data_IF_956690638042
#
_entry.id   IF_956690638042
#
_cell.length_a   1.000
_cell.length_b   1.000
_cell.length_c   1.000
_cell.angle_alpha   90.00
_cell.angle_beta   90.00
_cell.angle_gamma   90.00
#
_symmetry.space_group_name_H-M   'P 1'
#
loop_
_entity.id
_entity.type
_entity.pdbx_description
1 polymer ?
#
# COMPACT_ATOMS: atom_id res chain seq x y z
N UNK A 1 39.38 -18.16 3.63
CA UNK A 1 39.17 -16.99 2.82
C UNK A 1 39.57 -16.87 1.17
N UNK A 2 40.82 -17.68 0.89
CA UNK A 2 41.28 -18.28 -0.38
C UNK A 2 40.32 -18.85 -1.43
N UNK A 3 39.77 -19.90 -1.19
CA UNK A 3 38.27 -20.76 -1.80
C UNK A 3 37.38 -19.73 -1.94
N UNK A 4 36.55 -18.74 -1.66
CA UNK A 4 35.55 -17.96 -1.33
C UNK A 4 35.80 -17.22 -2.67
N UNK A 5 36.90 -16.32 -2.74
CA UNK A 5 37.33 -14.88 -3.29
C UNK A 5 37.53 -15.94 -5.04
N UNK A 6 37.83 -17.11 -4.83
CA UNK A 6 38.13 -17.83 -6.36
C UNK A 6 36.91 -18.21 -6.88
N UNK A 7 35.96 -18.21 -6.17
CA UNK A 7 34.60 -18.70 -6.70
C UNK A 7 33.80 -17.20 -6.40
N UNK A 8 33.68 -16.53 -5.87
CA UNK A 8 33.26 -15.27 -6.51
C UNK A 8 33.60 -14.62 -7.93
N UNK A 9 35.26 -14.54 -7.88
CA UNK A 9 35.69 -14.01 -9.21
C UNK A 9 35.50 -15.02 -10.62
N UNK A 10 35.15 -16.30 -10.03
CA UNK A 10 34.54 -17.36 -11.67
C UNK A 10 33.06 -17.20 -11.91
N UNK A 11 31.81 -16.92 -10.79
CA UNK A 11 30.84 -16.33 -10.86
C UNK A 11 31.02 -14.98 -11.26
N UNK A 12 31.64 -14.25 -10.94
CA UNK A 12 31.77 -12.50 -12.21
C UNK A 12 32.20 -12.80 -13.22
N UNK A 13 32.97 -13.87 -13.57
CA UNK A 13 33.50 -13.91 -15.01
C UNK A 13 32.43 -14.67 -16.16
N UNK A 14 31.56 -15.21 -15.07
CA UNK A 14 30.62 -15.89 -16.27
C UNK A 14 29.35 -14.96 -16.42
N UNK A 15 28.81 -14.27 -15.27
CA UNK A 15 27.54 -13.73 -14.95
C UNK A 15 27.97 -12.31 -15.84
N UNK A 16 29.09 -11.93 -15.54
CA UNK A 16 29.33 -10.04 -16.53
C UNK A 16 28.82 -10.32 -17.81
N UNK A 17 29.45 -11.78 -18.67
CA UNK A 17 29.46 -11.41 -19.78
C UNK A 17 28.08 -11.14 -20.76
N UNK A 18 27.52 -12.11 -19.72
CA UNK A 18 25.90 -12.46 -20.18
C UNK A 18 25.00 -11.27 -20.06
N UNK A 19 25.43 -10.31 -18.67
CA UNK A 19 24.53 -9.39 -18.53
C UNK A 19 24.53 -8.23 -19.39
N UNK A 20 25.85 -8.06 -20.17
CA UNK A 20 26.19 -7.26 -21.20
C UNK A 20 25.92 -7.74 -22.17
N UNK A 21 25.93 -8.63 -22.58
CA UNK A 21 24.89 -9.67 -23.83
C UNK A 21 23.92 -9.08 -23.31
N UNK A 22 22.88 -9.58 -22.52
CA UNK A 22 21.26 -8.53 -22.25
C UNK A 22 21.11 -7.56 -23.40
N UNK A 23 21.46 -6.34 -21.99
CA UNK A 23 21.79 -4.98 -22.18
C UNK A 23 22.21 -4.99 -23.78
N UNK A 24 23.19 -5.40 -24.32
CA UNK A 24 23.42 -5.14 -25.65
C UNK A 24 22.36 -5.78 -26.72
N UNK A 25 21.53 -6.11 -26.18
CA UNK A 25 20.58 -7.05 -27.37
C UNK A 25 19.34 -6.27 -27.45
N UNK A 26 19.10 -5.01 -25.94
CA UNK A 26 18.28 -4.30 -25.90
C UNK A 26 18.49 -2.89 -25.92
N UNK A 27 19.48 -2.41 -26.30
CA UNK A 27 19.93 -1.22 -26.95
C UNK A 27 20.09 -1.25 -28.21
N UNK A 28 20.35 -2.52 -29.24
CA UNK A 28 20.36 -2.92 -30.31
C UNK A 28 18.75 -2.68 -30.63
N UNK A 29 18.52 -3.35 -29.98
CA UNK A 29 16.34 -3.39 -30.54
C UNK A 29 15.83 -2.09 -30.58
N UNK A 30 16.36 -1.51 -29.58
CA UNK A 30 15.84 0.07 -29.48
C UNK A 30 16.37 1.09 -30.20
N UNK A 31 17.93 0.67 -30.87
CA UNK A 31 18.07 1.77 -32.76
C UNK A 31 17.35 0.98 -33.72
N UNK A 32 16.56 -0.02 -34.06
CA UNK A 32 15.90 -0.19 -35.18
C UNK A 32 14.35 0.31 -35.21
N UNK A 33 13.92 1.45 -34.72
CA UNK A 33 12.67 1.96 -35.12
C UNK A 33 12.24 2.54 -36.05
N UNK A 34 12.20 2.58 -37.28
CA UNK A 34 12.36 3.38 -38.75
C UNK A 34 11.84 5.00 -38.54
N UNK A 35 12.59 5.60 -38.32
CA UNK A 35 12.29 7.15 -38.41
C UNK A 35 11.18 7.51 -39.29
N UNK A 36 10.24 8.09 -39.13
CA UNK A 36 8.55 9.30 -38.96
C UNK A 36 9.17 10.06 -39.04
N UNK A 37 9.81 10.54 -40.47
CA UNK A 37 9.37 12.49 -40.57
C UNK A 37 8.59 12.53 -41.84
N UNK A 38 7.42 12.87 -40.68
CA UNK A 38 6.78 14.25 -41.55
C UNK A 38 5.64 14.11 -42.88
N UNK A 39 4.90 13.75 -42.32
CA UNK A 39 3.61 14.40 -43.47
C UNK A 39 3.03 15.44 -42.81
N UNK A 40 2.91 16.43 -43.10
CA UNK A 40 2.22 17.89 -42.99
C UNK A 40 0.48 17.86 -43.55
N UNK A 41 -0.20 17.90 -42.77
CA UNK A 41 -1.77 17.75 -43.49
C UNK A 41 -2.52 18.95 -42.14
N UNK A 42 -2.59 19.89 -42.95
CA UNK A 42 -4.03 20.95 -41.90
C UNK A 42 -4.83 20.54 -42.15
N UNK A 43 -5.59 20.11 -41.01
CA UNK A 43 -6.45 19.85 -40.20
C UNK A 43 -7.43 20.62 -39.06
N UNK A 44 -8.27 21.45 -39.10
CA UNK A 44 -8.95 22.28 -38.13
C UNK A 44 -8.41 22.43 -37.03
N UNK A 45 -7.91 23.42 -35.96
CA UNK A 45 -7.91 23.77 -34.90
C UNK A 45 -9.35 23.15 -34.44
N UNK A 46 -9.18 22.21 -33.41
CA UNK A 46 -9.81 22.02 -32.18
C UNK A 46 -9.11 21.87 -30.87
N UNK A 47 -8.95 22.84 -29.87
CA UNK A 47 -8.25 23.46 -28.83
C UNK A 47 -8.18 22.16 -27.97
N UNK A 48 -7.31 21.37 -28.43
CA UNK A 48 -7.03 20.40 -27.31
C UNK A 48 -6.13 21.10 -26.16
N UNK A 49 -7.45 20.55 -25.23
CA UNK A 49 -7.21 21.07 -23.93
C UNK A 49 -5.65 20.39 -23.32
N UNK A 50 -4.69 21.25 -23.14
CA UNK A 50 -3.29 20.77 -22.85
C UNK A 50 -3.80 20.04 -21.52
N UNK A 51 -3.78 18.78 -21.31
CA UNK A 51 -4.25 18.23 -20.10
C UNK A 51 -2.61 18.16 -19.06
N UNK A 52 -2.21 19.34 -18.72
CA UNK A 52 -1.47 19.73 -17.97
C UNK A 52 -1.19 18.67 -17.00
N UNK A 53 0.13 18.10 -16.83
CA UNK A 53 0.25 16.83 -15.80
C UNK A 53 0.20 17.16 -15.02
N UNK A 54 -0.62 16.75 -13.99
CA UNK A 54 -1.06 17.41 -12.52
C UNK A 54 0.19 16.18 -11.40
N UNK A 55 1.10 16.59 -10.89
CA UNK A 55 1.33 16.00 -9.94
C UNK A 55 0.59 15.13 -9.11
N UNK A 56 0.60 13.69 -8.90
CA UNK A 56 -0.23 12.98 -7.53
C UNK A 56 0.65 12.81 -7.08
N UNK A 57 0.35 13.08 -5.61
CA UNK A 57 0.90 12.80 -4.34
C UNK A 57 0.37 11.53 -3.58
N UNK A 58 0.79 10.46 -3.34
CA UNK A 58 0.23 9.20 -2.59
C UNK A 58 0.94 8.99 -1.58
N UNK A 59 0.68 8.88 -0.16
CA UNK A 59 1.15 8.49 1.21
C UNK A 59 1.03 7.31 1.43
N UNK A 60 2.31 6.47 1.55
CA UNK A 60 1.79 5.05 2.52
C UNK A 60 2.05 5.07 3.85
N UNK A 61 1.58 4.79 4.70
CA UNK A 61 2.10 4.57 6.08
C UNK A 61 1.77 3.01 6.73
N UNK A 62 2.76 2.79 7.52
CA UNK A 62 2.99 1.17 7.25
C UNK A 62 2.50 0.56 8.86
N UNK A 63 2.64 0.03 9.31
CA UNK A 63 2.26 -0.76 10.53
C UNK A 63 1.49 0.09 11.61
N UNK A 64 0.09 -0.05 11.80
CA UNK A 64 -0.78 1.17 12.73
C UNK A 64 -1.35 0.35 13.88
N UNK A 65 -1.20 0.14 15.27
CA UNK A 65 -1.64 -0.50 15.83
C UNK A 65 -1.99 0.46 17.33
N UNK A 66 -3.56 0.27 18.08
CA UNK A 66 -3.27 1.22 18.49
C UNK A 66 -2.76 0.51 20.57
N UNK A 67 -2.16 -1.04 20.27
CA UNK A 67 -1.98 -1.87 21.87
C UNK A 67 -0.39 -1.33 22.25
N UNK A 68 -0.22 -2.20 23.29
CA UNK A 68 0.88 -2.24 23.80
C UNK A 68 1.54 -0.81 24.44
N UNK A 69 2.26 -0.18 24.26
CA UNK A 69 2.81 0.84 24.65
C UNK A 69 2.02 2.18 24.45
N UNK A 70 1.59 2.08 23.77
CA UNK A 70 0.34 3.40 22.53
C UNK A 70 -0.94 2.87 23.55
N UNK A 71 -1.29 1.89 24.00
CA UNK A 71 -2.44 1.99 25.38
C UNK A 71 -2.44 3.31 26.12
N UNK A 72 -1.33 3.03 26.60
CA UNK A 72 -1.12 4.33 28.48
C UNK A 72 -1.51 5.57 27.63
N UNK A 73 -0.76 5.75 26.55
CA UNK A 73 -0.62 7.04 25.42
C UNK A 73 -2.07 7.57 25.41
N UNK A 74 -2.93 6.50 24.62
CA UNK A 74 -4.36 6.84 24.03
C UNK A 74 -5.30 7.09 24.81
N UNK A 75 -4.80 6.45 26.05
CA UNK A 75 -5.84 6.51 27.12
C UNK A 75 -6.09 7.91 27.80
N UNK A 76 -4.65 8.48 28.13
CA UNK A 76 -4.52 9.47 28.72
C UNK A 76 -4.85 10.66 27.68
N UNK A 77 -4.35 10.41 26.25
CA UNK A 77 -3.87 11.75 25.77
C UNK A 77 -5.51 11.85 24.23
N UNK A 78 -5.98 10.48 24.15
CA UNK A 78 -7.23 10.44 23.32
C UNK A 78 -6.50 9.40 21.67
N UNK A 79 -7.50 8.73 21.31
CA UNK A 79 -6.93 8.14 20.07
C UNK A 79 -6.64 8.84 19.30
N UNK A 80 -6.66 10.46 18.74
CA UNK A 80 -5.85 11.15 18.00
C UNK A 80 -4.30 11.32 17.95
N UNK A 81 -3.92 11.76 19.35
CA UNK A 81 -2.56 11.96 20.27
C UNK A 81 -1.45 11.40 19.05
N UNK A 82 -1.47 10.02 18.56
CA UNK A 82 -0.19 9.60 17.65
C UNK A 82 -0.15 10.15 16.30
N UNK A 83 -1.24 10.97 15.94
CA UNK A 83 -0.93 11.21 14.67
C UNK A 83 -1.02 12.82 14.51
N UNK A 84 -0.72 13.67 16.04
CA UNK A 84 -0.94 14.99 15.81
C UNK A 84 0.15 15.61 14.74
N UNK A 85 1.21 14.85 14.83
CA UNK A 85 2.34 16.01 14.40
C UNK A 85 2.46 15.09 12.33
N UNK A 86 1.49 14.45 12.07
CA UNK A 86 1.60 14.11 10.68
C UNK A 86 0.46 14.01 10.05
N UNK A 87 -0.73 14.09 10.61
CA UNK A 87 -2.11 14.37 10.04
C UNK A 87 -2.29 15.44 9.26
N UNK A 88 -1.27 16.84 9.53
CA UNK A 88 -1.30 17.65 8.27
C UNK A 88 -0.59 16.75 7.16
N UNK A 89 0.68 16.64 7.14
CA UNK A 89 0.88 15.84 5.94
C UNK A 89 0.27 14.92 5.18
N UNK A 90 -0.53 14.05 5.89
CA UNK A 90 -0.97 12.90 5.40
C UNK A 90 -2.36 12.92 4.47
N UNK A 91 -2.95 14.58 4.81
CA UNK A 91 -4.04 14.83 4.51
C UNK A 91 -3.89 15.93 3.31
N UNK A 92 -2.21 16.12 3.22
CA UNK A 92 -1.67 16.54 1.75
C UNK A 92 -1.98 16.03 0.54
N UNK A 93 -1.57 14.72 1.23
CA UNK A 93 -1.55 13.50 -0.06
C UNK A 93 -3.37 13.42 -1.01
N UNK A 94 -3.14 13.40 -2.35
CA UNK A 94 -3.88 12.86 -3.17
C UNK A 94 -4.79 11.59 -2.62
N UNK A 95 -3.90 10.27 -2.15
CA UNK A 95 -4.66 9.55 -1.70
C UNK A 95 -3.75 8.95 -0.35
N UNK A 96 -4.10 9.02 0.54
CA UNK A 96 -3.48 8.12 1.61
C UNK A 96 -4.09 6.99 1.90
N UNK A 97 -2.86 5.76 2.31
CA UNK A 97 -3.12 5.02 2.94
C UNK A 97 -2.23 4.26 4.29
N UNK A 98 -3.02 3.60 4.99
CA UNK A 98 -2.42 2.76 6.18
C UNK A 98 -2.76 1.30 6.37
N UNK A 99 -1.51 1.01 6.74
CA UNK A 99 -1.75 -0.92 7.20
C UNK A 99 -2.11 -0.70 8.70
N UNK A 100 -2.78 -1.19 9.01
CA UNK A 100 -4.23 -2.42 9.97
C UNK A 100 -3.37 -2.95 10.73
N UNK A 101 -2.40 -3.22 11.40
CA UNK A 101 -1.62 -4.22 12.10
C UNK A 101 -2.30 -4.80 12.97
N UNK A 102 -3.34 -4.95 13.55
CA UNK A 102 -3.98 -5.10 14.61
C UNK A 102 -5.84 -6.02 14.20
N UNK A 103 -5.80 -6.85 15.03
CA UNK A 103 -7.31 -6.98 15.36
C UNK A 103 -8.55 -5.65 15.96
N UNK A 104 -9.49 -5.43 15.54
CA UNK A 104 -10.36 -4.68 15.44
C UNK A 104 -11.21 -4.98 16.52
N UNK A 105 -11.27 -5.79 17.51
CA UNK A 105 -12.38 -6.40 18.22
C UNK A 105 -12.24 -5.77 19.58
N UNK A 106 -13.85 -6.45 20.39
CA UNK A 106 -13.53 -6.84 21.62
C UNK A 106 -13.46 -8.24 21.93
N UNK A 107 -13.70 -8.86 21.19
CA UNK A 107 -13.46 -10.04 21.58
C UNK A 107 -12.00 -10.93 22.44
N UNK A 108 -12.28 -11.78 23.32
CA UNK A 108 -11.16 -12.22 24.11
C UNK A 108 -10.44 -13.58 23.75
N UNK A 109 -10.95 -14.62 23.09
CA UNK A 109 -10.65 -15.46 22.10
C UNK A 109 -9.64 -15.40 20.99
N UNK A 110 -8.12 -15.08 21.90
CA UNK A 110 -6.69 -15.65 20.67
C UNK A 110 -6.93 -16.60 20.23
N UNK A 111 -6.51 -16.61 18.95
CA UNK A 111 -6.36 -17.57 17.63
C UNK A 111 -4.84 -18.43 17.84
N UNK A 112 -4.89 -20.08 18.41
CA UNK A 112 -3.89 -20.51 18.99
C UNK A 112 -2.75 -20.53 17.89
N UNK A 113 -1.48 -20.43 17.90
CA UNK A 113 -0.19 -20.66 17.35
C UNK A 113 0.47 -19.48 17.02
N UNK A 114 0.00 -18.57 17.50
CA UNK A 114 0.74 -17.02 17.38
C UNK A 114 1.82 -16.76 18.61
N UNK A 115 2.84 -16.07 18.59
CA UNK A 115 3.67 -15.47 19.04
C UNK A 115 2.94 -14.35 20.28
N UNK A 116 2.76 -13.71 19.52
CA UNK A 116 1.95 -12.02 19.82
C UNK A 116 0.36 -11.79 18.89
N UNK A 117 -0.29 -11.22 19.95
CA UNK A 117 -1.68 -10.96 19.27
C UNK A 117 -1.97 -9.11 20.27
N UNK A 118 -2.51 -9.08 18.54
CA UNK A 118 -2.21 -7.56 18.77
C UNK A 118 -4.09 -6.90 18.52
N UNK A 119 -4.55 -6.40 19.77
CA UNK A 119 -6.03 -5.84 19.81
C UNK A 119 -6.28 -4.46 19.67
N UNK A 120 -6.98 -3.80 19.03
CA UNK A 120 -7.07 -2.57 19.28
C UNK A 120 -8.46 -2.42 19.74
N UNK A 121 -8.70 -1.42 20.31
CA UNK A 121 -10.40 -0.88 20.38
C UNK A 121 -10.84 -0.90 19.32
N UNK A 122 -12.37 -0.93 18.92
CA UNK A 122 -12.50 -0.58 17.71
C UNK A 122 -12.83 1.13 17.63
N UNK A 123 -13.10 1.67 18.53
CA UNK A 123 -13.31 3.50 18.89
C UNK A 123 -11.80 3.95 18.05
N UNK A 124 -11.04 3.39 18.29
CA UNK A 124 -9.68 3.75 17.77
C UNK A 124 -9.67 3.77 16.17
N UNK A 125 -10.68 3.31 15.69
CA UNK A 125 -10.75 3.29 13.72
C UNK A 125 -10.79 4.94 13.50
N UNK A 126 -11.64 5.86 14.36
CA UNK A 126 -11.80 6.57 14.40
C UNK A 126 -10.62 7.79 14.20
N UNK A 127 -9.64 7.68 15.00
CA UNK A 127 -8.57 8.65 14.95
C UNK A 127 -7.90 8.17 13.50
N UNK A 128 -8.16 7.00 12.47
CA UNK A 128 -7.44 6.70 11.63
C UNK A 128 -8.30 7.69 10.59
N UNK A 129 -9.42 7.69 10.69
CA UNK A 129 -10.63 8.52 9.62
C UNK A 129 -10.38 9.87 10.15
N UNK A 130 -10.12 10.08 11.59
CA UNK A 130 -9.75 11.63 11.38
C UNK A 130 -8.29 12.23 10.88
N UNK A 131 -7.48 10.90 11.20
CA UNK A 131 -6.44 11.93 10.37
C UNK A 131 -6.10 12.04 8.97
N UNK A 132 -7.12 11.26 8.26
CA UNK A 132 -7.41 11.62 6.54
C UNK A 132 -7.28 10.36 5.76
N UNK A 133 -6.89 9.34 6.44
CA UNK A 133 -6.97 8.31 5.37
C UNK A 133 -7.42 7.96 4.50
N UNK A 134 -7.37 7.45 3.10
CA UNK A 134 -8.50 7.53 2.64
C UNK A 134 -8.72 5.52 2.84
N UNK A 135 -7.67 4.85 2.44
CA UNK A 135 -7.81 3.29 2.45
C UNK A 135 -7.23 2.88 3.25
N UNK A 136 -7.59 1.79 3.81
CA UNK A 136 -6.68 0.67 4.88
C UNK A 136 -6.76 -0.84 4.26
N UNK A 137 -5.41 -0.88 4.80
CA UNK A 137 -4.71 -2.45 4.81
C UNK A 137 -5.41 -3.20 5.88
N UNK A 138 -5.92 -4.45 5.55
CA UNK A 138 -6.53 -5.26 6.67
C UNK A 138 -5.52 -6.60 6.49
N UNK A 139 -5.09 -6.99 5.77
CA UNK A 139 -4.17 -7.92 5.67
C UNK A 139 -2.84 -7.70 5.44
N UNK A 140 -2.85 -8.65 6.66
CA UNK A 140 -1.13 -8.93 7.05
C UNK A 140 -1.19 -9.98 8.66
N UNK A 141 0.12 -10.39 8.96
CA UNK A 141 0.29 -11.41 9.83
C UNK A 141 -0.51 -11.32 11.12
N UNK A 142 -1.43 -10.07 11.88
CA UNK A 142 -2.03 -9.96 12.50
C UNK A 142 -3.52 -10.38 12.43
N UNK A 143 -3.52 -10.27 10.77
CA UNK A 143 -5.43 -10.24 10.70
C UNK A 143 -6.84 -10.98 11.18
N UNK A 144 -5.78 -12.40 11.56
CA UNK A 144 -6.51 -13.69 12.43
C UNK A 144 -5.71 -13.70 13.83
N UNK A 145 -5.43 -12.79 14.39
CA UNK A 145 -5.03 -12.69 15.76
C UNK A 145 -6.40 -13.03 16.85
N UNK A 146 -7.09 -13.20 16.19
CA UNK A 146 -8.71 -13.11 16.84
C UNK A 146 -9.61 -14.07 16.13
N UNK A 147 -9.00 -14.71 15.36
CA UNK A 147 -9.26 -16.01 14.42
C UNK A 147 -10.72 -15.46 13.52
N UNK A 148 -11.18 -15.79 12.31
CA UNK A 148 -11.93 -15.48 11.49
C UNK A 148 -12.96 -14.40 12.20
N UNK A 149 -13.91 -14.66 13.21
CA UNK A 149 -14.26 -13.77 14.28
C UNK A 149 -13.72 -12.21 14.27
N UNK A 150 -12.49 -12.31 14.66
CA UNK A 150 -12.37 -10.77 15.36
C UNK A 150 -11.91 -10.24 13.57
N UNK A 151 -11.47 -10.73 12.58
CA UNK A 151 -11.66 -10.43 11.20
C UNK A 151 -12.87 -10.05 10.96
N UNK A 152 -13.76 -10.44 10.35
CA UNK A 152 -15.26 -9.69 10.74
C UNK A 152 -15.54 -9.11 11.22
N UNK A 153 -15.48 -8.93 12.68
CA UNK A 153 -15.28 -7.32 13.25
C UNK A 153 -14.62 -6.20 12.85
N UNK A 154 -13.64 -6.33 12.61
CA UNK A 154 -12.49 -5.81 12.08
C UNK A 154 -13.19 -5.12 10.49
N UNK A 155 -13.35 -6.15 9.23
CA UNK A 155 -14.42 -5.52 8.64
C UNK A 155 -15.46 -4.87 8.83
N UNK A 156 -16.35 -5.22 9.93
CA UNK A 156 -17.82 -5.11 10.26
C UNK A 156 -17.43 -3.15 10.51
N UNK A 157 -16.57 -3.20 11.39
CA UNK A 157 -15.82 -1.49 11.91
C UNK A 157 -15.34 -0.78 10.65
N UNK A 158 -14.64 -1.17 9.78
CA UNK A 158 -14.44 -0.21 8.72
C UNK A 158 -15.40 0.07 7.63
N UNK A 159 -16.26 -0.94 7.73
CA UNK A 159 -17.62 -0.55 6.63
C UNK A 159 -18.43 0.61 7.30
N UNK A 160 -18.49 0.39 8.75
CA UNK A 160 -19.24 1.01 9.28
C UNK A 160 -18.80 2.83 9.11
N UNK A 161 -17.11 2.90 8.84
CA UNK A 161 -16.63 4.29 8.85
C UNK A 161 -17.01 4.95 7.88
N UNK A 162 -17.27 3.61 6.34
CA UNK A 162 -17.03 4.02 4.77
C UNK A 162 -15.69 3.45 4.58
N UNK A 163 -14.99 2.63 4.87
CA UNK A 163 -13.56 2.51 4.62
C UNK A 163 -13.50 1.99 3.70
N UNK A 164 -13.06 2.14 2.38
CA UNK A 164 -12.16 1.22 1.52
C UNK A 164 -11.27 0.47 2.19
N UNK A 165 -11.43 -0.93 1.94
CA UNK A 165 -10.18 -1.30 2.38
C UNK A 165 -10.01 -2.73 1.55
N UNK A 166 -8.09 -3.47 1.72
CA UNK A 166 -7.81 -4.49 1.32
C UNK A 166 -7.17 -5.54 1.68
N UNK A 167 -6.74 -6.55 1.18
CA UNK A 167 -5.86 -7.60 1.96
C UNK A 167 -6.10 -8.70 2.75
N UNK A 168 -7.59 -8.37 2.96
CA UNK A 168 -8.52 -9.60 3.77
C UNK A 168 -9.83 -9.33 3.42
N UNK A 169 -10.78 -9.71 3.66
CA UNK A 169 -12.21 -9.93 3.15
C UNK A 169 -13.82 -11.07 3.70
N UNK A 170 -14.78 -10.88 3.21
CA UNK A 170 -15.56 -11.76 4.59
C UNK A 170 -15.04 -13.11 3.53
N UNK A 171 -15.07 -13.13 2.42
CA UNK A 171 -14.33 -14.41 1.25
C UNK A 171 -13.41 -14.38 0.80
N UNK A 172 -13.05 -15.59 0.06
CA UNK A 172 -11.78 -14.94 -1.05
C UNK A 172 -12.20 -13.93 -2.12
N UNK A 173 -13.40 -13.96 -2.63
CA UNK A 173 -13.34 -12.80 -3.63
C UNK A 173 -13.28 -11.10 -3.45
N UNK A 174 -13.55 -11.14 -1.76
CA UNK A 174 -13.44 -10.21 -1.39
C UNK A 174 -12.19 -9.67 -1.17
N UNK A 175 -11.51 -10.82 0.02
CA UNK A 175 -10.04 -10.45 -0.37
C UNK A 175 -8.89 -10.26 -1.34
N UNK A 176 -9.21 -10.89 -2.28
CA UNK A 176 -8.64 -10.41 -3.78
C UNK A 176 -9.24 -9.44 -4.57
N UNK A 177 -10.08 -8.48 -3.95
CA UNK A 177 -10.54 -7.61 -4.67
C UNK A 177 -10.10 -6.51 -4.78
N UNK A 178 -9.41 -5.72 -5.54
CA UNK A 178 -8.83 -4.41 -5.77
C UNK A 178 -9.73 -2.95 -5.68
N UNK A 179 -9.39 -2.39 -4.93
CA UNK A 179 -10.18 -1.32 -4.70
C UNK A 179 -9.73 0.03 -5.99
N UNK A 180 -11.07 0.74 -6.05
CA UNK A 180 -10.34 1.81 -7.68
C UNK A 180 -10.17 3.42 -6.70
N UNK A 181 -9.74 3.65 -7.21
CA UNK A 181 -9.84 5.71 -6.93
C UNK A 181 -9.79 6.16 -7.64
N UNK A 182 -9.91 7.18 -8.20
CA UNK A 182 -9.67 8.44 -9.02
C UNK A 182 -9.71 9.54 -8.54
N UNK A 183 -8.78 9.93 -8.61
CA UNK A 183 -8.17 11.56 -8.65
C UNK A 183 -7.06 12.13 -10.11
N UNK A 184 -7.54 13.65 -10.05
CA UNK A 184 -7.08 14.30 -10.95
C UNK A 184 -7.22 13.49 -12.54
N UNK A 185 -8.45 12.98 -12.81
CA UNK A 185 -8.58 12.20 -13.89
C UNK A 185 -7.85 10.75 -14.08
N UNK A 186 -7.30 10.45 -13.08
CA UNK A 186 -6.53 9.06 -13.48
C UNK A 186 -6.87 8.01 -12.37
N UNK A 187 -6.82 6.68 -12.97
CA UNK A 187 -7.56 5.80 -11.80
C UNK A 187 -6.41 4.58 -11.23
N UNK A 188 -6.57 4.41 -10.28
CA UNK A 188 -5.41 4.02 -9.40
C UNK A 188 -6.59 2.68 -8.52
N UNK A 189 -6.24 1.42 -8.58
CA UNK A 189 -6.47 0.57 -7.96
C UNK A 189 -5.20 0.03 -7.43
N UNK A 190 -6.05 -0.09 -5.91
CA UNK A 190 -5.27 -0.83 -4.54
C UNK A 190 -5.46 -2.21 -4.26
N UNK A 191 -4.15 -3.04 -4.03
CA UNK A 191 -4.63 -4.54 -3.60
C UNK A 191 -3.31 -4.80 -2.83
N UNK A 192 -3.84 -5.62 -2.20
CA UNK A 192 -3.16 -6.38 -1.18
C UNK A 192 -2.86 -7.79 -0.48
N UNK A 193 -2.09 -8.61 0.09
CA UNK A 193 -2.31 -9.92 0.86
C UNK A 193 -1.24 -10.54 1.78
#
# INVERSE_FOLDING_TARGET
MKTLLKRFLLIAFFITPIVLLINYSFISKAKDKPDLQNKSSKTASKSEKKIEDQEITLTFSGDTMFDWQLRPIIEKNGADYPFQHVKEEIKKADISFVNLESAFTTREKKAPGQLFWIKSDPSTLQAIKNTGYDIVNIGNNHTLDYGQDGLLDTISHVEKLKFPYIGAGKNAKDAYTAREMTVKGKKFKFLSF
#
